data_IF_373532016032
#
_entry.id   IF_373532016032
#
_cell.length_a   1.000
_cell.length_b   1.000
_cell.length_c   1.000
_cell.angle_alpha   90.00
_cell.angle_beta   90.00
_cell.angle_gamma   90.00
#
_symmetry.space_group_name_H-M   'P 1'
#
loop_
_entity.id
_entity.type
_entity.pdbx_description
1 polymer ?
#
# COMPACT_ATOMS: atom_id res chain seq x y z
N UNK A 1 -9.64 -0.18 -17.25
CA UNK A 1 -9.44 -1.12 -16.16
C UNK A 1 -7.82 -1.47 -16.13
N UNK A 2 -7.14 -1.61 -14.51
CA UNK A 2 -5.45 -1.71 -14.96
C UNK A 2 -5.15 -3.07 -14.84
N UNK A 3 -3.92 -3.17 -15.22
CA UNK A 3 -3.22 -4.15 -15.38
C UNK A 3 -2.76 -5.42 -14.47
N UNK A 4 -3.24 -4.45 -12.83
CA UNK A 4 -3.16 -5.39 -11.73
C UNK A 4 -4.23 -5.00 -11.16
N UNK A 5 -4.71 -6.02 -9.91
CA UNK A 5 -5.23 -5.44 -8.53
C UNK A 5 -4.28 -5.58 -7.51
N UNK A 6 -4.73 -4.28 -6.32
CA UNK A 6 -3.50 -4.20 -4.98
C UNK A 6 -4.85 -3.83 -4.49
N UNK A 7 -4.90 -4.22 -3.02
CA UNK A 7 -4.24 -5.43 -2.40
C UNK A 7 -5.03 -6.75 -2.77
N UNK A 8 -4.17 -8.08 -3.38
CA UNK A 8 -4.85 -9.41 -3.21
C UNK A 8 -6.07 -9.33 -3.00
N UNK A 9 -7.33 -9.85 -2.98
CA UNK A 9 -8.64 -9.87 -2.75
C UNK A 9 -8.62 -11.17 -2.14
N UNK A 10 -8.05 -11.81 -1.70
CA UNK A 10 -7.96 -13.28 -0.75
C UNK A 10 -6.97 -13.04 0.72
N UNK A 11 -6.54 -11.98 0.83
CA UNK A 11 -5.74 -11.74 1.63
C UNK A 11 -5.90 -10.66 2.27
N UNK A 12 -6.19 -10.69 4.07
CA UNK A 12 -6.32 -9.89 4.82
C UNK A 12 -5.03 -8.70 5.13
N UNK A 13 -5.21 -7.51 4.33
CA UNK A 13 -3.74 -6.99 4.36
C UNK A 13 -4.42 -5.50 5.56
N UNK A 14 -5.55 -6.05 6.28
CA UNK A 14 -5.46 -4.72 7.40
C UNK A 14 -5.38 -5.01 8.60
N UNK A 15 -4.60 -4.49 9.24
CA UNK A 15 -4.48 -4.38 10.88
C UNK A 15 -5.77 -4.42 11.59
N UNK A 16 -6.31 -5.16 12.57
CA UNK A 16 -7.76 -4.95 13.33
C UNK A 16 -7.53 -3.52 14.19
N UNK A 17 -6.18 -3.15 14.78
CA UNK A 17 -5.54 -2.68 15.60
C UNK A 17 -5.52 -1.19 15.14
N UNK A 18 -4.91 -0.98 13.72
CA UNK A 18 -4.65 0.20 13.42
C UNK A 18 -5.23 0.64 12.13
N UNK A 19 -5.85 -0.11 11.76
CA UNK A 19 -6.85 -0.30 10.21
C UNK A 19 -5.87 0.52 9.62
N UNK A 20 -4.90 0.07 8.99
CA UNK A 20 -3.83 0.27 8.25
C UNK A 20 -3.36 -1.20 7.63
N UNK A 21 -2.71 -1.14 6.38
CA UNK A 21 -1.94 -2.28 5.91
C UNK A 21 -0.59 -2.94 7.42
N UNK A 22 -1.24 -4.16 7.19
CA UNK A 22 0.04 -4.66 8.06
C UNK A 22 1.45 -4.28 7.72
N UNK A 23 2.73 -4.54 8.16
CA UNK A 23 3.93 -4.02 8.08
C UNK A 23 4.56 -2.81 7.29
N UNK A 24 2.99 -1.63 8.03
CA UNK A 24 3.78 -0.58 7.42
C UNK A 24 5.11 -0.05 8.16
N UNK A 25 5.70 0.01 7.52
CA UNK A 25 6.99 0.60 7.81
C UNK A 25 7.61 1.92 8.38
N UNK A 26 8.49 2.45 8.83
CA UNK A 26 8.37 4.13 8.97
C UNK A 26 8.68 5.17 8.09
N UNK A 27 9.20 4.48 6.78
CA UNK A 27 8.97 5.26 5.87
C UNK A 27 8.25 5.29 5.38
N UNK A 28 6.41 5.13 5.79
CA UNK A 28 5.30 5.34 5.28
C UNK A 28 5.04 4.43 4.16
N UNK A 29 5.67 3.48 3.87
CA UNK A 29 5.36 2.16 2.93
C UNK A 29 5.01 0.84 3.68
N UNK A 30 3.89 0.28 2.96
CA UNK A 30 3.42 -0.99 3.28
C UNK A 30 3.86 -2.12 2.62
N UNK A 31 4.38 -2.95 1.93
CA UNK A 31 4.87 -4.33 1.22
C UNK A 31 3.80 -4.96 1.34
N UNK A 32 2.43 -5.00 0.05
CA UNK A 32 1.63 -6.04 -0.11
C UNK A 32 1.40 -6.84 -1.28
N UNK A 33 0.82 -7.82 -1.32
CA UNK A 33 0.68 -8.69 -2.56
C UNK A 33 -0.55 -8.02 -3.22
N UNK A 34 -0.16 -8.00 -4.43
CA UNK A 34 -0.98 -7.74 -5.65
C UNK A 34 -1.16 -9.00 -6.64
N UNK A 35 -2.61 -9.30 -7.25
CA UNK A 35 -2.77 -9.81 -8.19
C UNK A 35 -3.19 -9.36 -9.83
N UNK A 36 -2.28 -9.96 -10.81
CA UNK A 36 -2.31 -9.70 -12.19
C UNK A 36 -3.18 -9.59 -12.71
N UNK A 37 -4.15 -9.00 -13.71
CA UNK A 37 -5.17 -9.45 -14.77
C UNK A 37 -5.01 -10.52 -15.33
N UNK A 38 -6.52 -11.37 -15.54
CA UNK A 38 -5.97 -12.69 -16.44
C UNK A 38 -5.28 -12.58 -17.77
N UNK A 39 -4.75 -14.10 -17.66
CA UNK A 39 -3.42 -13.95 -18.71
C UNK A 39 -2.39 -12.98 -18.76
N UNK A 40 -2.13 -12.18 -17.40
CA UNK A 40 -0.74 -11.07 -17.44
C UNK A 40 -0.38 -12.04 -16.07
N UNK A 41 1.47 -12.19 -16.55
CA UNK A 41 2.49 -12.98 -15.37
C UNK A 41 3.30 -11.91 -15.47
N UNK A 42 4.00 -11.95 -14.13
CA UNK A 42 5.47 -11.06 -13.91
C UNK A 42 6.49 -11.97 -14.79
N UNK A 43 7.49 -11.89 -15.52
CA UNK A 43 8.63 -12.65 -16.02
C UNK A 43 9.33 -12.60 -14.91
N UNK A 44 9.56 -12.11 -13.75
CA UNK A 44 10.61 -12.73 -12.88
C UNK A 44 9.74 -13.20 -11.50
N UNK A 45 8.73 -13.40 -11.11
CA UNK A 45 7.91 -14.31 -10.67
C UNK A 45 7.30 -15.75 -11.50
N UNK A 46 7.47 -15.59 -12.39
CA UNK A 46 6.29 -16.31 -13.25
C UNK A 46 5.50 -16.54 -12.94
N UNK A 47 4.69 -15.97 -12.00
CA UNK A 47 3.28 -16.40 -11.44
C UNK A 47 2.85 -15.07 -11.86
N UNK A 48 1.30 -15.12 -11.80
CA UNK A 48 0.22 -13.48 -11.66
C UNK A 48 0.31 -13.07 -10.28
N UNK A 49 1.05 -13.54 -9.14
CA UNK A 49 0.94 -12.39 -7.82
C UNK A 49 2.26 -12.30 -7.70
N UNK A 50 2.75 -10.87 -7.41
CA UNK A 50 3.81 -9.90 -7.33
C UNK A 50 3.78 -9.10 -6.10
N UNK A 51 4.65 -8.67 -5.24
CA UNK A 51 4.85 -7.73 -4.10
C UNK A 51 4.95 -6.40 -4.89
N UNK A 52 4.29 -5.54 -3.65
CA UNK A 52 4.17 -4.05 -4.68
C UNK A 52 4.01 -2.98 -3.24
N UNK A 53 4.90 -1.96 -3.16
CA UNK A 53 4.60 -0.94 -1.65
C UNK A 53 3.87 -0.13 -2.15
N UNK A 54 3.04 -0.37 -1.06
CA UNK A 54 2.12 1.00 -1.38
C UNK A 54 1.96 2.20 -0.18
N UNK A 55 1.52 3.26 -0.56
CA UNK A 55 1.79 4.02 0.75
C UNK A 55 0.84 3.89 1.58
N UNK A 56 1.20 4.06 2.81
CA UNK A 56 0.54 4.08 4.44
C UNK A 56 1.16 5.21 4.96
N UNK A 57 0.53 4.92 6.81
CA UNK A 57 0.97 6.28 7.27
C UNK A 57 1.59 5.81 8.76
N UNK A 58 2.75 5.60 8.94
CA UNK A 58 2.92 4.66 10.10
C UNK A 58 2.38 5.30 11.42
N UNK A 59 1.83 4.40 12.27
CA UNK A 59 1.83 4.63 13.73
C UNK A 59 2.45 3.73 14.48
N UNK A 60 2.79 4.09 15.57
CA UNK A 60 3.10 3.83 17.02
C UNK A 60 2.29 2.14 17.27
N UNK A 61 0.90 1.78 16.83
CA UNK A 61 -0.12 1.07 17.05
C UNK A 61 -1.01 1.52 18.25
N UNK A 62 -1.18 3.13 17.70
CA UNK A 62 -2.55 4.12 17.59
C UNK A 62 -2.91 3.48 16.62
N UNK A 63 -4.99 3.53 17.03
CA UNK A 63 -5.75 3.62 15.88
C UNK A 63 -6.01 5.19 15.18
N UNK A 64 -6.24 5.20 14.28
CA UNK A 64 -6.60 6.59 14.13
C UNK A 64 -7.86 6.97 14.19
N UNK A 65 -8.98 6.42 14.54
CA UNK A 65 -10.23 6.53 15.27
C UNK A 65 -10.28 7.33 16.84
N UNK A 66 -8.90 6.90 17.32
CA UNK A 66 -8.69 7.30 18.94
C UNK A 66 -8.20 8.67 18.92
N UNK A 67 -7.48 8.90 17.96
CA UNK A 67 -6.75 10.25 17.57
C UNK A 67 -8.13 11.53 16.90
N UNK A 68 -8.66 10.97 15.93
CA UNK A 68 -10.17 11.77 15.68
C UNK A 68 -10.90 11.93 17.12
N UNK A 69 -11.36 11.00 17.55
CA UNK A 69 -12.43 11.41 18.53
C UNK A 69 -11.60 12.10 19.84
N UNK A 70 -10.22 12.09 20.51
CA UNK A 70 -9.48 12.82 21.03
C UNK A 70 -9.48 14.37 20.30
N UNK A 71 -9.64 14.47 19.14
CA UNK A 71 -9.41 15.93 18.84
C UNK A 71 -10.50 16.95 18.75
N UNK A 72 -12.01 16.04 18.50
CA UNK A 72 -13.06 16.43 18.66
C UNK A 72 -13.55 16.58 20.29
N UNK A 73 -13.01 16.15 21.40
CA UNK A 73 -13.26 16.38 22.23
C UNK A 73 -12.32 17.30 22.87
N UNK A 74 -10.89 17.82 22.18
CA UNK A 74 -10.50 18.82 22.39
C UNK A 74 -10.15 19.75 21.51
N UNK A 75 -11.25 19.73 21.20
CA UNK A 75 -10.89 21.04 19.43
C UNK A 75 -11.84 22.13 20.12
N UNK A 76 -11.59 22.58 21.05
CA UNK A 76 -12.13 24.15 21.44
C UNK A 76 -11.01 25.12 22.34
N UNK A 77 -10.03 24.02 22.60
CA UNK A 77 -8.97 24.94 23.31
C UNK A 77 -7.24 24.61 22.40
N UNK A 78 -7.10 24.71 21.34
CA UNK A 78 -6.20 24.29 20.13
C UNK A 78 -6.20 25.37 18.72
N UNK A 79 -7.44 26.34 18.51
CA UNK A 79 -6.86 27.17 17.37
C UNK A 79 -5.90 27.81 17.46
N UNK A 80 -4.45 27.80 17.75
CA UNK A 80 -3.34 28.80 17.90
C UNK A 80 -2.08 28.42 17.13
N UNK A 81 -2.31 26.88 16.85
CA UNK A 81 -1.02 26.24 16.20
C UNK A 81 -1.17 25.56 14.56
N UNK A 82 -1.77 25.68 13.84
CA UNK A 82 -2.20 25.09 12.89
C UNK A 82 -1.26 25.32 11.79
N UNK A 83 -0.24 26.30 11.72
CA UNK A 83 0.39 26.22 10.60
C UNK A 83 1.88 25.53 10.11
N UNK A 84 1.97 24.24 11.19
CA UNK A 84 3.26 23.62 11.00
C UNK A 84 2.57 22.20 10.14
N UNK A 85 1.75 22.15 10.36
CA UNK A 85 1.03 20.82 9.83
C UNK A 85 0.86 20.59 8.34
N UNK A 86 1.25 21.93 7.70
CA UNK A 86 0.47 21.70 6.10
C UNK A 86 2.07 21.30 5.31
N UNK A 87 2.97 21.80 5.56
CA UNK A 87 4.84 21.00 5.29
C UNK A 87 4.68 19.90 5.21
N UNK A 88 4.25 18.80 5.60
CA UNK A 88 4.81 17.19 5.65
C UNK A 88 4.35 16.64 4.85
N UNK A 89 3.20 17.20 3.79
CA UNK A 89 2.61 16.67 2.85
C UNK A 89 3.21 16.16 1.32
N UNK A 90 4.18 16.83 1.35
CA UNK A 90 4.70 16.62 0.05
C UNK A 90 6.26 15.74 -0.17
N UNK A 91 6.70 14.70 0.16
CA UNK A 91 8.10 13.78 -0.83
C UNK A 91 6.84 12.37 -0.74
N UNK A 92 6.88 12.49 -1.69
CA UNK A 92 6.70 11.11 -2.60
C UNK A 92 8.29 10.14 -2.69
N UNK A 93 7.52 9.31 -2.44
CA UNK A 93 8.86 7.81 -2.45
C UNK A 93 7.97 6.81 -3.45
N UNK A 94 8.92 7.00 -4.63
CA UNK A 94 8.64 5.80 -5.94
C UNK A 94 8.87 5.04 -5.75
N UNK A 95 7.97 3.70 -6.69
CA UNK A 95 7.99 2.18 -6.15
C UNK A 95 9.23 1.35 -6.18
N UNK A 96 9.48 0.55 -5.02
CA UNK A 96 10.44 -0.69 -5.53
C UNK A 96 9.31 -1.69 -5.61
N UNK A 97 8.91 -1.84 -6.80
CA UNK A 97 8.33 -3.49 -7.33
C UNK A 97 9.46 -4.27 -7.47
N UNK A 98 8.24 -5.27 -7.30
CA UNK A 98 9.07 -6.98 -7.63
C UNK A 98 8.92 -7.58 -8.78
N UNK A 99 8.50 -7.00 -9.36
CA UNK A 99 7.61 -6.95 -10.97
C UNK A 99 7.91 -5.68 -11.86
N UNK A 100 9.13 -5.29 -12.50
CA UNK A 100 9.13 -4.63 -13.58
C UNK A 100 8.23 -4.61 -15.06
N UNK A 101 8.21 -6.20 -15.33
CA UNK A 101 7.50 -6.77 -16.89
C UNK A 101 6.46 -7.52 -16.69
N UNK A 102 5.54 -7.24 -17.01
CA UNK A 102 4.46 -7.83 -17.30
C UNK A 102 4.25 -8.62 -19.03
N UNK A 103 4.18 -9.73 -18.99
CA UNK A 103 3.76 -10.36 -20.59
C UNK A 103 2.60 -11.39 -20.40
N UNK A 104 2.13 -11.39 -21.67
CA UNK A 104 1.17 -12.51 -21.51
C UNK A 104 1.26 -13.96 -21.16
N UNK A 105 0.56 -14.75 -20.24
CA UNK A 105 0.53 -16.05 -20.10
C UNK A 105 0.75 -17.17 -21.38
N UNK A 106 0.34 -16.54 -22.42
CA UNK A 106 0.40 -17.45 -23.84
C UNK A 106 1.79 -17.91 -24.18
N UNK A 107 2.80 -16.42 -23.97
CA UNK A 107 4.09 -16.23 -24.65
C UNK A 107 4.88 -16.96 -23.81
N UNK A 108 4.96 -17.08 -22.48
CA UNK A 108 5.62 -18.21 -21.47
C UNK A 108 5.92 -19.46 -22.09
N UNK A 109 4.40 -20.34 -22.53
CA UNK A 109 4.66 -21.20 -23.16
C UNK A 109 5.64 -21.47 -24.85
N UNK A 110 5.41 -20.69 -24.87
CA UNK A 110 6.09 -20.53 -26.88
C UNK A 110 7.73 -20.32 -26.56
N UNK A 111 8.33 -19.73 -25.18
CA UNK A 111 9.85 -19.88 -25.12
C UNK A 111 10.28 -21.03 -24.42
N UNK A 112 9.13 -21.59 -24.44
CA UNK A 112 10.24 -23.15 -23.43
C UNK A 112 9.71 -24.50 -24.23
N UNK A 113 9.44 -24.18 -25.58
CA UNK A 113 9.50 -25.30 -26.53
C UNK A 113 10.61 -25.13 -27.74
#
# INVERSE_FOLDING_TARGET
MGQYICPHPDYDFIDPKTQQPKGCTKENKAKVLCLAADGLICTETRNNTFKKDIPCKWTNGYSFETSLLLSIFLGFLFLGQFADVILIATQIVGPADECHNMIAKGTINAAHK
#
